data_IF_522662687603
#
_entry.id   IF_522662687603
#
_cell.length_a   1.000
_cell.length_b   1.000
_cell.length_c   1.000
_cell.angle_alpha   90.00
_cell.angle_beta   90.00
_cell.angle_gamma   90.00
#
_symmetry.space_group_name_H-M   'P 1'
#
loop_
_entity.id
_entity.type
_entity.pdbx_description
1 polymer ?
#
# COMPACT_ATOMS: atom_id res chain seq x y z
N UNK A 1 -18.82 -8.15 2.96
CA UNK A 1 -19.18 -6.56 2.91
C UNK A 1 -18.01 -5.69 3.61
N UNK A 2 -16.83 -5.16 3.16
CA UNK A 2 -16.01 -4.63 3.46
C UNK A 2 -16.34 -3.51 4.32
N UNK A 3 -16.83 -3.67 5.24
CA UNK A 3 -17.91 -2.12 5.69
C UNK A 3 -17.06 -0.84 6.09
N UNK A 4 -15.79 -0.54 6.55
CA UNK A 4 -15.04 0.51 7.14
C UNK A 4 -13.50 0.67 6.49
N UNK A 5 -13.16 1.12 5.28
CA UNK A 5 -12.28 1.77 5.35
C UNK A 5 -12.03 3.05 5.60
N UNK A 6 -10.99 3.66 5.91
CA UNK A 6 -11.01 4.60 6.35
C UNK A 6 -9.80 5.36 5.47
N UNK A 7 -10.54 6.81 4.27
CA UNK A 7 -9.33 7.42 3.54
C UNK A 7 -9.16 8.65 4.04
N UNK A 8 -7.87 8.74 5.01
CA UNK A 8 -7.61 9.76 5.05
C UNK A 8 -6.71 11.04 3.89
N UNK A 9 -7.26 11.70 3.45
CA UNK A 9 -6.79 13.05 2.62
C UNK A 9 -5.98 14.58 3.16
N UNK A 10 -4.63 14.53 3.06
CA UNK A 10 -3.85 15.66 3.04
C UNK A 10 -3.80 16.35 1.46
N UNK A 11 -3.28 17.16 0.82
CA UNK A 11 -2.97 18.58 0.51
C UNK A 11 -2.35 17.13 -1.08
N UNK A 12 -1.42 16.46 -0.96
CA UNK A 12 -0.73 15.54 -1.97
C UNK A 12 -0.45 14.28 -1.44
N UNK A 13 -1.52 13.70 -0.27
CA UNK A 13 -1.37 12.43 0.16
C UNK A 13 -2.49 12.04 0.79
N UNK A 14 -2.74 10.45 0.27
CA UNK A 14 -3.98 9.71 0.10
C UNK A 14 -3.66 8.83 1.58
N UNK A 15 -3.97 8.23 2.41
CA UNK A 15 -3.85 7.51 3.49
C UNK A 15 -4.85 6.38 3.34
N UNK A 16 -4.88 4.84 2.92
CA UNK A 16 -5.81 4.59 3.04
C UNK A 16 -5.76 3.16 4.18
N UNK A 17 -6.44 3.10 5.50
CA UNK A 17 -6.39 2.37 6.32
C UNK A 17 -7.51 1.57 6.77
N UNK A 18 -7.35 0.38 7.76
CA UNK A 18 -8.62 -0.46 8.21
C UNK A 18 -8.93 0.26 9.40
N UNK A 19 -8.03 0.82 10.06
CA UNK A 19 -7.62 1.08 11.29
C UNK A 19 -7.54 2.99 11.84
N UNK A 20 -7.89 3.54 12.05
CA UNK A 20 -7.36 4.66 12.63
C UNK A 20 -6.62 4.22 14.55
N UNK A 21 -5.29 5.75 14.89
CA UNK A 21 -4.69 6.02 13.89
C UNK A 21 -3.99 4.67 12.63
N UNK A 22 -3.46 5.41 11.77
CA UNK A 22 -3.24 4.22 10.82
C UNK A 22 -1.66 3.96 11.54
N UNK A 23 -1.04 2.79 11.36
CA UNK A 23 0.14 2.35 12.27
C UNK A 23 0.81 1.38 10.87
N UNK A 24 1.83 1.59 10.97
CA UNK A 24 2.84 0.71 9.99
C UNK A 24 3.88 0.02 11.37
N UNK A 25 3.47 -1.58 11.77
CA UNK A 25 4.43 -2.05 12.55
C UNK A 25 5.54 -2.23 11.58
N UNK A 26 4.97 -3.01 10.34
CA UNK A 26 5.82 -3.32 9.32
C UNK A 26 5.39 -2.19 7.84
N UNK A 27 6.72 -2.04 7.11
CA UNK A 27 6.35 -1.29 5.96
C UNK A 27 7.18 -1.68 5.03
N UNK A 28 7.12 -1.20 4.19
CA UNK A 28 7.99 -0.93 2.67
C UNK A 28 7.31 0.25 1.58
N UNK A 29 8.30 0.64 0.83
CA UNK A 29 7.99 1.92 0.16
C UNK A 29 8.75 1.53 -1.18
N UNK A 30 7.97 2.38 -2.20
CA UNK A 30 7.94 1.86 -3.93
C UNK A 30 7.45 3.16 -4.61
N UNK A 31 8.65 3.90 -5.27
CA UNK A 31 8.53 4.57 -6.70
C UNK A 31 7.69 4.32 -7.54
N UNK A 32 6.12 5.29 -7.82
CA UNK A 32 5.62 4.86 -9.30
C UNK A 32 5.91 6.03 -10.36
N UNK A 33 6.30 6.00 -11.41
CA UNK A 33 5.75 7.12 -12.45
C UNK A 33 4.66 8.01 -12.35
N UNK A 34 3.30 7.52 -12.32
CA UNK A 34 2.30 8.56 -12.25
C UNK A 34 1.12 7.61 -11.79
N UNK A 35 -0.27 8.39 -11.44
CA UNK A 35 -1.33 7.98 -11.09
C UNK A 35 -2.21 8.34 -9.91
N UNK A 36 -3.21 8.14 -10.30
CA UNK A 36 -4.61 8.42 -8.78
C UNK A 36 -4.10 8.27 -7.60
N UNK A 37 -3.69 8.87 -6.66
CA UNK A 37 -3.24 8.36 -5.77
C UNK A 37 -4.43 7.21 -5.00
N UNK A 38 -5.53 7.67 -5.20
CA UNK A 38 -6.80 6.68 -4.24
C UNK A 38 -6.83 5.56 -4.96
N UNK A 39 -7.02 5.59 -6.68
CA UNK A 39 -6.87 4.05 -7.30
C UNK A 39 -5.53 3.05 -7.00
N UNK A 40 -4.29 4.05 -6.66
CA UNK A 40 -2.91 3.45 -6.30
C UNK A 40 -3.14 2.53 -5.08
N UNK A 41 -3.54 3.16 -3.95
CA UNK A 41 -4.04 3.09 -3.24
C UNK A 41 -4.71 1.78 -2.33
N UNK A 42 -5.85 1.86 -3.42
CA UNK A 42 -6.62 0.91 -3.39
C UNK A 42 -6.42 -0.58 -3.76
N UNK A 43 -5.75 -0.53 -5.19
CA UNK A 43 -4.99 -1.59 -5.98
C UNK A 43 -3.82 -2.58 -5.00
N UNK A 44 -2.90 -1.36 -4.74
CA UNK A 44 -1.55 -2.19 -3.35
C UNK A 44 -2.29 -2.79 -2.49
N UNK A 45 -3.11 -1.96 -1.80
CA UNK A 45 -3.81 -2.51 -0.67
C UNK A 45 -4.55 -3.98 -0.92
N UNK A 46 -4.76 -4.07 -2.03
CA UNK A 46 -5.59 -5.55 -2.68
C UNK A 46 -4.47 -6.97 -2.46
N UNK A 47 -3.15 -6.42 -3.15
CA UNK A 47 -2.32 -7.31 -3.44
C UNK A 47 -1.49 -7.44 -1.89
N UNK A 48 -1.22 -6.40 -1.32
CA UNK A 48 -0.62 -6.48 -0.01
C UNK A 48 -1.23 -7.30 1.20
N UNK A 49 -3.18 -7.41 1.05
CA UNK A 49 -3.64 -7.92 1.85
C UNK A 49 -3.59 -9.77 1.43
N UNK A 50 -3.72 -9.76 -0.16
CA UNK A 50 -3.68 -11.16 -0.60
C UNK A 50 -1.99 -11.92 -0.20
N UNK A 51 -1.05 -11.21 -0.13
CA UNK A 51 0.38 -11.99 0.54
C UNK A 51 0.02 -12.01 1.55
N UNK A 52 -0.22 -10.99 2.36
CA UNK A 52 0.12 -11.06 4.08
C UNK A 52 -0.91 -11.25 4.82
N UNK A 53 -2.58 -11.70 4.42
CA UNK A 53 -3.46 -11.89 5.02
C UNK A 53 -3.55 -12.99 6.37
N UNK A 54 -2.09 -14.03 6.09
CA UNK A 54 -2.26 -15.22 7.31
C UNK A 54 -1.15 -14.74 7.98
N UNK A 55 -0.73 -13.58 8.23
CA UNK A 55 0.07 -13.09 8.93
C UNK A 55 -1.10 -12.51 10.43
N UNK A 56 -1.10 -12.62 11.35
CA UNK A 56 -1.78 -12.92 12.38
C UNK A 56 -1.97 -11.02 12.84
N UNK A 57 -2.83 -10.93 13.05
CA UNK A 57 -3.36 -9.10 13.38
C UNK A 57 -2.84 -8.32 12.29
N UNK A 58 -2.57 -8.72 10.93
CA UNK A 58 -2.51 -8.14 9.90
C UNK A 58 -3.83 -7.14 9.51
N UNK A 59 -3.47 -5.95 9.41
CA UNK A 59 -4.19 -4.58 9.00
C UNK A 59 -3.64 -3.55 8.28
N UNK A 60 -4.13 -3.88 6.75
CA UNK A 60 -3.02 -3.28 5.84
C UNK A 60 -3.56 -1.43 5.75
N UNK A 61 -1.89 -0.47 5.86
CA UNK A 61 -1.76 0.70 5.77
C UNK A 61 -1.45 1.34 4.36
N UNK A 62 -2.15 1.91 3.31
CA UNK A 62 -1.06 2.31 2.36
C UNK A 62 -0.88 4.01 2.35
N UNK A 63 0.29 4.70 2.32
CA UNK A 63 -0.16 5.92 2.09
C UNK A 63 0.97 6.15 0.77
N UNK A 64 0.22 7.31 0.19
CA UNK A 64 0.93 7.12 -1.27
C UNK A 64 0.54 8.52 -1.41
N UNK A 65 1.86 9.28 -1.35
CA UNK A 65 1.83 10.71 -1.72
C UNK A 65 2.38 11.29 -3.63
N UNK A 66 1.49 12.52 -3.94
CA UNK A 66 2.33 12.74 -5.05
C UNK A 66 3.30 13.78 -4.82
N UNK A 67 4.06 13.74 -5.81
CA UNK A 67 5.24 14.61 -5.78
C UNK A 67 5.70 14.71 -7.30
N UNK A 68 6.31 15.92 -7.35
CA UNK A 68 7.07 16.48 -8.56
C UNK A 68 7.99 15.55 -9.62
N UNK A 69 7.95 14.22 -8.89
CA UNK A 69 8.91 13.43 -9.33
C UNK A 69 8.36 11.94 -9.40
N UNK A 70 7.11 11.82 -9.42
CA UNK A 70 6.62 10.94 -9.47
C UNK A 70 5.66 10.31 -8.24
N UNK A 71 4.78 9.06 -7.78
CA UNK A 71 4.21 8.72 -6.65
C UNK A 71 5.29 7.84 -5.66
N UNK A 72 4.75 8.74 -4.46
CA UNK A 72 5.59 7.90 -3.88
C UNK A 72 5.02 6.96 -2.80
N UNK A 73 5.12 5.93 -2.58
CA UNK A 73 3.97 4.64 -2.17
C UNK A 73 5.20 4.07 -0.58
N UNK A 74 4.01 3.87 0.24
CA UNK A 74 4.38 3.52 1.44
C UNK A 74 3.16 2.39 1.70
N UNK A 75 3.37 0.91 1.79
CA UNK A 75 2.36 -0.27 2.30
C UNK A 75 3.07 -0.97 2.68
N UNK A 76 1.89 -1.35 4.17
CA UNK A 76 2.44 -2.03 5.13
C UNK A 76 1.33 -2.35 6.42
N UNK A 77 1.59 -2.30 7.58
CA UNK A 77 0.38 -1.93 8.40
C UNK A 77 0.58 -2.81 9.83
N UNK A 78 -0.26 -3.07 10.23
CA UNK A 78 -0.21 -3.23 11.75
C UNK A 78 -0.65 -4.98 11.91
N UNK A 79 0.46 -5.16 12.68
CA UNK A 79 0.68 -6.74 13.25
C UNK A 79 0.72 -6.96 14.27
N UNK A 80 0.31 -8.56 14.36
CA UNK A 80 0.34 -8.74 16.15
C UNK A 80 1.52 -9.56 16.52
N UNK A 81 2.32 -9.32 17.54
CA UNK A 81 3.53 -9.71 17.87
C UNK A 81 4.73 -9.80 17.22
N UNK A 82 5.72 -10.43 17.03
CA UNK A 82 7.01 -10.56 16.44
C UNK A 82 6.78 -10.33 14.70
N UNK A 83 6.98 -9.50 13.95
CA UNK A 83 7.21 -9.99 12.15
C UNK A 83 8.54 -11.14 12.09
N UNK A 84 8.00 -11.78 11.49
CA UNK A 84 8.42 -13.19 10.81
C UNK A 84 9.97 -12.20 9.65
N UNK A 85 10.88 -12.97 10.35
CA UNK A 85 12.14 -12.32 9.14
C UNK A 85 11.48 -12.36 7.06
N UNK A 86 11.08 -13.11 6.90
CA UNK A 86 10.90 -13.23 5.42
C UNK A 86 9.37 -12.47 5.09
N UNK A 87 8.80 -12.13 6.19
CA UNK A 87 7.56 -10.83 5.81
C UNK A 87 8.12 -9.52 4.84
N UNK A 88 8.85 -9.12 5.35
CA UNK A 88 9.26 -7.87 5.20
C UNK A 88 9.89 -8.25 3.32
N UNK A 89 10.83 -8.80 3.14
CA UNK A 89 10.59 -9.41 1.77
C UNK A 89 9.64 -9.58 1.07
N UNK A 90 8.97 -10.70 1.18
CA UNK A 90 7.80 -10.70 0.76
C UNK A 90 6.78 -9.25 0.59
N UNK A 91 6.53 -8.39 1.43
CA UNK A 91 5.80 -6.82 0.93
C UNK A 91 6.84 -6.24 0.03
N UNK A 92 7.82 -6.05 0.35
CA UNK A 92 8.87 -5.29 -1.03
C UNK A 92 8.69 -6.15 -2.04
N UNK A 93 8.54 -8.13 -2.37
CA UNK A 93 8.03 -8.29 -3.75
C UNK A 93 7.21 -8.60 -4.02
N UNK A 94 5.98 -7.79 -3.29
CA UNK A 94 4.49 -7.42 -3.97
C UNK A 94 4.74 -6.30 -4.54
N UNK A 95 5.74 -5.13 -3.92
CA UNK A 95 6.23 -3.82 -4.63
C UNK A 95 6.88 -3.59 -5.82
N UNK A 96 7.92 -4.32 -5.80
CA UNK A 96 8.53 -4.61 -6.67
C UNK A 96 8.49 -5.33 -7.59
N UNK A 97 7.44 -6.21 -7.56
CA UNK A 97 7.19 -6.84 -9.08
C UNK A 97 6.38 -5.96 -9.90
N UNK A 98 7.20 -6.33 -11.46
CA UNK A 98 6.92 -5.10 -12.77
C UNK A 98 5.37 -5.86 -12.95
N UNK A 99 4.85 -7.01 -12.81
CA UNK A 99 3.23 -7.00 -13.13
C UNK A 99 2.27 -6.56 -12.55
N UNK A 100 2.58 -6.18 -11.48
CA UNK A 100 1.35 -5.55 -10.46
C UNK A 100 1.57 -3.85 -10.54
N UNK A 101 2.78 -3.76 -10.40
CA UNK A 101 3.36 -2.32 -10.98
C UNK A 101 2.62 -1.60 -12.01
N UNK A 102 2.93 -2.16 -13.04
CA UNK A 102 2.11 -1.91 -14.70
C UNK A 102 0.88 -1.94 -14.63
N UNK A 103 0.45 -2.76 -13.95
CA UNK A 103 -1.09 -3.03 -13.39
C UNK A 103 -1.86 -1.77 -12.56
N UNK A 104 -0.90 -1.15 -11.67
CA UNK A 104 -1.26 -0.87 -10.93
C UNK A 104 -1.21 0.91 -11.87
N UNK A 105 -0.35 1.50 -12.39
CA UNK A 105 -0.10 2.85 -12.79
C UNK A 105 -1.08 2.87 -14.01
N UNK A 106 -1.36 1.77 -14.92
CA UNK A 106 -2.41 1.51 -15.63
C UNK A 106 -3.83 1.75 -15.33
N UNK A 107 -4.04 0.75 -14.58
CA UNK A 107 -5.61 0.87 -13.62
C UNK A 107 -5.73 2.58 -12.76
N UNK A 108 -5.00 3.48 -12.51
CA UNK A 108 -4.73 4.36 -11.87
C UNK A 108 -4.73 5.23 -12.83
N UNK A 109 -4.73 5.37 -14.27
CA UNK A 109 -4.57 6.27 -14.90
C UNK A 109 -3.46 6.88 -15.35
N UNK A 110 -2.21 6.23 -14.77
CA UNK A 110 -0.40 6.80 -15.07
C UNK A 110 -0.56 6.49 -16.02
N UNK A 111 0.80 7.20 -16.86
CA UNK A 111 1.17 7.07 -17.68
C UNK A 111 2.78 6.15 -17.38
N UNK A 112 3.09 4.77 -18.12
CA UNK A 112 4.47 4.53 -17.83
C UNK A 112 5.64 4.71 -18.61
#
# INVERSE_FOLDING_TARGET
MARNWHILRKQDQVTLARHLPPRFDLSASTTLASGDALRLATQIRQDVWRALQKLRGFSPVVEVTQSTGGVQVTAGGRVFGAVPEPVQDRLQAVLDNPKNRARWVRCAGGMQ
#
